data_IF_396525306380
#
_entry.id   IF_396525306380
#
_cell.length_a   1.000
_cell.length_b   1.000
_cell.length_c   1.000
_cell.angle_alpha   90.00
_cell.angle_beta   90.00
_cell.angle_gamma   90.00
#
_symmetry.space_group_name_H-M   'P 1'
#
loop_
_entity.id
_entity.type
_entity.pdbx_description
1 polymer ?
#
# COMPACT_ATOMS: atom_id res chain seq x y z
N UNK A 1 11.28 -63.25 14.70
CA UNK A 1 10.06 -62.61 14.23
C UNK A 1 9.76 -61.56 13.39
N UNK A 2 9.58 -62.29 12.81
CA UNK A 2 9.28 -61.21 11.01
C UNK A 2 7.47 -60.58 11.38
N UNK A 3 7.67 -59.63 10.71
CA UNK A 3 6.33 -58.59 11.30
C UNK A 3 5.75 -58.94 9.93
N UNK A 4 4.53 -59.36 9.06
CA UNK A 4 3.78 -59.40 8.70
C UNK A 4 3.60 -57.61 8.00
N UNK A 5 3.34 -57.57 6.93
CA UNK A 5 2.62 -56.69 5.89
C UNK A 5 1.57 -56.81 5.62
N UNK A 6 0.69 -55.86 6.21
CA UNK A 6 -0.56 -56.02 5.70
C UNK A 6 -1.18 -55.24 4.63
N UNK A 7 -1.55 -55.23 3.64
CA UNK A 7 -1.57 -55.22 2.05
C UNK A 7 -2.92 -53.99 2.37
N UNK A 8 -2.57 -52.39 1.62
CA UNK A 8 -3.59 -51.57 1.74
C UNK A 8 -4.33 -51.67 0.32
N UNK A 9 -5.62 -52.27 0.49
CA UNK A 9 -6.19 -52.37 -0.83
C UNK A 9 -6.22 -51.03 -1.49
N UNK A 10 -5.69 -50.50 -2.63
CA UNK A 10 -6.02 -49.53 -3.61
C UNK A 10 -7.47 -49.40 -4.09
N UNK A 11 -7.70 -48.04 -4.05
CA UNK A 11 -9.27 -47.60 -4.19
C UNK A 11 -9.19 -47.11 -5.88
N UNK A 12 -10.34 -47.01 -6.78
CA UNK A 12 -9.79 -47.42 -7.78
C UNK A 12 -9.43 -45.94 -8.71
N UNK A 13 -9.31 -45.85 -9.45
CA UNK A 13 -8.91 -44.42 -10.04
C UNK A 13 -10.32 -44.02 -10.78
N UNK A 14 -10.52 -42.55 -10.88
CA UNK A 14 -11.65 -41.97 -11.38
C UNK A 14 -11.63 -41.26 -12.56
N UNK A 15 -10.11 -41.45 -13.36
CA UNK A 15 -10.09 -40.47 -14.28
C UNK A 15 -10.58 -41.22 -15.21
N UNK A 16 -11.20 -40.60 -16.54
CA UNK A 16 -11.94 -41.39 -17.69
C UNK A 16 -10.27 -41.70 -18.68
N UNK A 17 -10.61 -42.94 -18.92
CA UNK A 17 -9.49 -43.26 -20.30
C UNK A 17 -9.49 -42.51 -21.68
N UNK A 18 -8.08 -42.64 -21.95
CA UNK A 18 -7.32 -41.39 -22.66
C UNK A 18 -8.40 -41.34 -24.12
N UNK A 19 -9.77 -39.85 -23.89
CA UNK A 19 -9.67 -39.02 -25.41
C UNK A 19 -9.42 -38.71 -26.34
N UNK A 20 -8.10 -39.00 -27.38
CA UNK A 20 -7.51 -38.35 -28.18
C UNK A 20 -8.56 -37.17 -28.60
N UNK A 21 -8.39 -35.71 -27.81
CA UNK A 21 -9.02 -34.57 -28.45
C UNK A 21 -8.28 -34.60 -29.64
N UNK A 22 -9.20 -34.11 -30.79
CA UNK A 22 -8.32 -33.65 -31.44
C UNK A 22 -8.29 -32.83 -32.06
N UNK A 23 -7.40 -31.79 -31.03
CA UNK A 23 -7.35 -30.85 -31.49
C UNK A 23 -7.05 -29.61 -33.11
N UNK A 24 -8.12 -28.89 -32.97
CA UNK A 24 -7.91 -28.09 -34.41
C UNK A 24 -6.72 -27.43 -34.83
N UNK A 25 -6.37 -27.47 -35.85
CA UNK A 25 -4.84 -26.70 -36.39
C UNK A 25 -4.78 -25.22 -35.41
N UNK A 26 -5.56 -24.19 -35.46
CA UNK A 26 -5.46 -23.04 -35.22
C UNK A 26 -5.29 -23.33 -33.68
N UNK A 27 -5.38 -24.14 -32.43
CA UNK A 27 -5.70 -24.75 -31.51
C UNK A 27 -4.17 -24.81 -30.94
N UNK A 28 -3.75 -25.89 -32.08
CA UNK A 28 -2.34 -26.20 -31.72
C UNK A 28 -1.18 -25.09 -31.98
N UNK A 29 -1.69 -24.15 -32.91
CA UNK A 29 -0.75 -22.99 -33.41
C UNK A 29 -1.17 -21.94 -32.57
N UNK A 30 -1.72 -21.82 -31.68
CA UNK A 30 -2.08 -20.92 -30.83
C UNK A 30 -1.38 -21.19 -29.21
N UNK A 31 -1.58 -22.52 -28.87
CA UNK A 31 -0.51 -23.31 -27.99
C UNK A 31 1.17 -23.27 -28.09
N UNK A 32 1.33 -23.70 -28.91
CA UNK A 32 2.46 -23.15 -29.88
C UNK A 32 3.06 -21.71 -29.67
N UNK A 33 2.49 -20.69 -30.26
CA UNK A 33 2.74 -19.70 -30.16
C UNK A 33 2.85 -19.06 -28.45
N UNK A 34 1.97 -19.71 -27.44
CA UNK A 34 2.05 -19.96 -25.87
C UNK A 34 3.21 -20.19 -25.12
N UNK A 35 3.61 -21.20 -26.23
CA UNK A 35 4.81 -22.05 -25.55
C UNK A 35 6.65 -21.42 -25.74
N UNK A 36 6.44 -20.22 -26.84
CA UNK A 36 7.85 -19.48 -26.45
C UNK A 36 8.66 -18.66 -25.56
N UNK A 37 9.28 -19.09 -25.04
CA UNK A 37 10.22 -18.69 -23.87
C UNK A 37 10.63 -17.00 -24.79
N UNK A 38 10.52 -16.30 -23.35
CA UNK A 38 10.80 -14.42 -24.03
C UNK A 38 11.79 -14.48 -25.03
N UNK A 39 11.91 -14.13 -25.94
CA UNK A 39 13.46 -14.31 -26.33
C UNK A 39 14.33 -12.83 -25.97
N UNK A 40 15.06 -13.06 -24.70
CA UNK A 40 15.51 -12.10 -23.77
C UNK A 40 17.08 -11.41 -24.69
N UNK A 41 16.88 -10.51 -25.28
CA UNK A 41 17.77 -9.14 -25.96
C UNK A 41 18.51 -9.40 -24.25
N UNK A 42 19.53 -9.73 -24.00
CA UNK A 42 19.91 -9.11 -22.98
C UNK A 42 20.75 -8.01 -23.46
N UNK A 43 20.50 -6.57 -23.38
CA UNK A 43 21.44 -5.50 -23.51
C UNK A 43 22.25 -5.36 -22.26
N UNK A 44 23.08 -6.28 -22.10
CA UNK A 44 24.58 -6.54 -21.39
C UNK A 44 25.63 -5.44 -21.17
N UNK A 45 26.34 -5.43 -19.89
CA UNK A 45 27.20 -4.73 -19.50
C UNK A 45 27.30 -3.82 -18.55
N UNK A 46 26.37 -2.20 -18.54
CA UNK A 46 26.81 -1.19 -17.95
C UNK A 46 25.64 -1.41 -16.79
N UNK A 47 24.48 -2.46 -16.77
CA UNK A 47 24.22 -2.54 -15.63
C UNK A 47 24.49 -3.13 -14.32
N UNK A 48 25.31 -4.26 -14.24
CA UNK A 48 26.02 -4.97 -13.24
C UNK A 48 27.01 -4.19 -12.85
N UNK A 49 27.62 -3.54 -13.89
CA UNK A 49 28.90 -2.58 -12.79
C UNK A 49 28.30 -1.38 -12.22
N UNK A 50 26.90 -0.99 -12.72
CA UNK A 50 26.75 0.17 -11.75
C UNK A 50 26.10 -0.41 -10.49
N UNK A 51 25.62 -1.91 -10.61
CA UNK A 51 25.35 -2.28 -9.08
C UNK A 51 26.39 -2.75 -8.67
N UNK A 52 27.11 -3.03 -9.23
CA UNK A 52 28.22 -3.72 -8.05
C UNK A 52 28.92 -2.21 -7.67
N UNK A 53 28.82 -1.26 -8.40
CA UNK A 53 29.45 -0.02 -7.43
C UNK A 53 28.73 0.96 -6.64
N UNK A 54 26.93 0.63 -6.81
CA UNK A 54 26.07 0.46 -6.03
C UNK A 54 26.37 0.24 -4.50
N UNK A 55 26.67 -1.26 -4.72
CA UNK A 55 26.67 -2.33 -3.75
C UNK A 55 28.02 -2.44 -2.80
N UNK A 56 29.41 -1.71 -3.69
CA UNK A 56 30.35 -1.20 -2.81
C UNK A 56 30.13 -0.03 -1.94
N UNK A 57 29.40 0.79 -2.49
CA UNK A 57 29.04 2.17 -1.81
C UNK A 57 28.22 2.15 -0.60
N UNK A 58 27.61 1.26 -0.61
CA UNK A 58 26.31 0.68 0.38
C UNK A 58 27.20 0.07 1.34
N UNK A 59 27.94 -1.07 1.06
CA UNK A 59 29.38 -1.54 1.59
C UNK A 59 29.91 -0.24 2.93
N UNK A 60 30.67 0.96 2.14
CA UNK A 60 31.40 1.77 2.90
C UNK A 60 30.72 2.53 3.55
N UNK A 61 28.82 2.97 3.30
CA UNK A 61 27.59 3.40 3.94
C UNK A 61 27.29 2.96 5.21
N UNK A 62 27.36 1.33 5.47
CA UNK A 62 27.58 0.47 6.34
C UNK A 62 29.00 0.89 7.12
N UNK A 63 30.16 1.14 6.69
CA UNK A 63 31.17 0.72 7.76
C UNK A 63 31.44 2.48 7.96
N UNK A 64 31.08 3.25 7.44
CA UNK A 64 31.11 4.73 8.13
C UNK A 64 30.08 4.45 9.01
N UNK A 65 28.60 4.01 8.95
CA UNK A 65 27.92 4.59 10.18
C UNK A 65 28.23 3.38 11.63
N UNK A 66 28.74 2.28 11.03
CA UNK A 66 29.56 1.58 12.04
C UNK A 66 30.80 2.34 12.93
N UNK A 67 31.70 2.68 12.22
CA UNK A 67 33.24 3.40 13.15
C UNK A 67 32.52 4.54 13.34
N UNK A 68 31.19 5.12 12.90
CA UNK A 68 30.41 6.13 13.96
C UNK A 68 30.12 5.96 14.89
N UNK A 69 28.98 5.18 15.19
CA UNK A 69 28.79 4.43 16.18
C UNK A 69 29.17 4.22 17.63
N UNK A 70 30.89 3.18 17.10
CA UNK A 70 31.58 3.66 17.75
C UNK A 70 32.71 4.74 18.45
N UNK A 71 32.08 5.52 17.43
CA UNK A 71 32.59 6.97 17.44
C UNK A 71 32.23 8.16 18.50
N UNK A 72 31.04 7.70 18.74
CA UNK A 72 29.72 8.77 19.54
C UNK A 72 29.90 7.98 20.67
N UNK A 73 29.96 6.76 20.98
CA UNK A 73 30.16 5.81 22.42
C UNK A 73 31.13 6.40 22.87
N UNK A 74 32.34 6.93 22.39
CA UNK A 74 33.97 7.17 23.18
C UNK A 74 33.89 8.51 23.00
N UNK A 75 32.38 9.71 22.75
CA UNK A 75 33.31 10.64 22.54
C UNK A 75 32.11 11.61 23.59
N UNK A 76 32.38 12.87 23.90
CA UNK A 76 32.09 13.66 25.32
C UNK A 76 31.62 15.15 24.73
N UNK A 77 32.57 16.00 23.54
CA UNK A 77 32.82 16.73 23.60
C UNK A 77 32.02 17.50 22.04
N UNK A 78 32.35 18.87 21.69
CA UNK A 78 32.04 19.37 20.93
C UNK A 78 32.27 18.74 19.36
N UNK A 79 33.38 17.61 19.02
CA UNK A 79 33.78 16.69 18.20
C UNK A 79 32.33 16.04 18.07
N UNK A 80 31.69 15.50 18.88
CA UNK A 80 30.27 14.60 18.30
C UNK A 80 29.63 15.79 17.49
N UNK A 81 29.57 17.28 18.13
CA UNK A 81 28.60 17.82 17.24
C UNK A 81 28.76 18.20 15.17
N UNK A 82 30.31 18.29 15.59
CA UNK A 82 30.93 18.25 13.95
C UNK A 82 30.94 17.15 13.51
N UNK A 83 31.16 16.08 13.86
CA UNK A 83 30.95 14.36 13.46
C UNK A 83 29.63 14.26 12.83
N UNK A 84 28.43 14.74 13.76
CA UNK A 84 27.29 14.77 13.34
C UNK A 84 26.33 15.23 11.94
N UNK A 85 26.98 16.83 12.59
CA UNK A 85 26.43 17.95 10.87
C UNK A 85 27.57 17.27 9.68
N UNK A 86 28.76 16.75 9.90
CA UNK A 86 28.92 15.88 8.45
C UNK A 86 28.70 14.70 8.14
N UNK A 87 27.89 14.11 9.58
CA UNK A 87 27.15 13.41 8.91
C UNK A 87 25.89 13.12 7.85
N UNK A 88 25.02 14.17 8.55
CA UNK A 88 24.05 14.58 7.93
C UNK A 88 24.31 15.39 6.14
N UNK A 89 25.58 15.96 6.30
CA UNK A 89 26.06 16.67 4.84
C UNK A 89 26.23 15.05 4.07
N UNK A 90 27.06 14.13 4.32
CA UNK A 90 28.22 12.90 3.49
C UNK A 90 26.21 12.15 2.94
N UNK A 91 25.76 11.72 4.36
CA UNK A 91 24.63 11.37 3.81
C UNK A 91 23.13 11.36 3.00
N UNK A 92 23.13 12.65 3.34
CA UNK A 92 22.01 13.39 2.52
C UNK A 92 22.30 13.98 1.15
N UNK A 93 23.78 14.06 0.82
CA UNK A 93 24.43 14.82 -0.06
C UNK A 93 24.47 13.85 -1.31
N UNK A 94 25.10 12.32 -1.63
CA UNK A 94 24.40 11.83 -2.39
C UNK A 94 23.11 11.47 -2.76
N UNK A 95 21.75 11.82 -1.82
CA UNK A 95 20.77 11.24 -2.16
C UNK A 95 20.21 12.52 -2.97
N UNK A 96 20.49 13.50 -2.91
CA UNK A 96 19.95 14.56 -3.65
C UNK A 96 20.69 14.60 -5.11
N UNK A 97 22.21 14.55 -5.20
CA UNK A 97 22.76 14.37 -6.28
C UNK A 97 21.95 13.14 -7.34
N UNK A 98 22.20 12.13 -6.51
CA UNK A 98 21.43 10.90 -7.24
C UNK A 98 19.90 11.10 -7.54
N UNK A 99 19.06 12.32 -7.04
CA UNK A 99 17.74 12.42 -7.82
C UNK A 99 17.96 12.77 -8.75
N UNK A 100 18.71 14.23 -9.13
CA UNK A 100 18.74 14.80 -10.73
C UNK A 100 19.42 13.66 -11.58
N UNK A 101 20.37 12.70 -10.78
CA UNK A 101 20.47 11.89 -12.32
C UNK A 101 19.67 10.95 -12.75
N UNK A 102 18.29 10.36 -11.44
CA UNK A 102 17.34 9.53 -11.91
C UNK A 102 16.66 10.15 -13.00
N UNK A 103 15.86 11.40 -12.92
CA UNK A 103 15.17 12.29 -13.72
C UNK A 103 15.93 12.24 -14.90
N UNK A 104 17.12 12.37 -15.07
CA UNK A 104 17.82 12.02 -16.82
C UNK A 104 17.50 10.90 -17.35
N UNK A 105 17.13 9.81 -16.49
CA UNK A 105 17.02 8.66 -17.14
C UNK A 105 14.86 8.16 -17.09
N UNK A 106 15.07 8.70 -18.82
CA UNK A 106 13.36 8.66 -18.58
C UNK A 106 12.45 7.16 -18.66
N UNK A 107 11.79 7.16 -17.84
CA UNK A 107 11.29 5.42 -17.78
C UNK A 107 10.49 5.47 -19.08
N UNK A 108 10.55 4.10 -19.56
CA UNK A 108 9.97 3.87 -20.93
C UNK A 108 9.59 2.58 -20.39
N UNK A 109 8.15 2.76 -19.50
CA UNK A 109 7.05 1.81 -19.77
C UNK A 109 5.97 2.45 -19.66
N UNK A 110 4.75 2.03 -20.40
CA UNK A 110 3.89 1.99 -20.43
C UNK A 110 2.71 0.82 -19.89
N UNK A 111 1.67 1.68 -18.85
CA UNK A 111 1.01 0.35 -17.92
C UNK A 111 0.14 -0.40 -18.91
N UNK A 112 -0.23 -1.23 -18.99
CA UNK A 112 -0.93 -2.66 -19.52
C UNK A 112 -1.80 -1.99 -19.93
N UNK A 113 -3.16 -2.00 -20.85
CA UNK A 113 -4.26 -1.18 -20.78
C UNK A 113 -5.08 -2.08 -20.06
N UNK A 114 -5.99 -2.12 -18.84
CA UNK A 114 -7.24 -2.87 -18.58
C UNK A 114 -8.12 -1.86 -19.39
N UNK A 115 -8.75 -2.83 -20.44
CA UNK A 115 -10.35 -2.92 -20.84
C UNK A 115 -11.16 -3.04 -19.94
N UNK A 116 -12.41 -2.52 -19.85
CA UNK A 116 -13.12 -1.26 -20.80
C UNK A 116 -14.34 -0.86 -20.47
N UNK A 117 -14.83 0.56 -20.11
CA UNK A 117 -15.77 0.98 -21.35
C UNK A 117 -15.46 2.32 -21.31
N UNK A 118 -15.42 3.39 -21.99
CA UNK A 118 -15.63 4.60 -22.10
C UNK A 118 -15.09 5.72 -21.10
N UNK A 119 -14.49 6.92 -21.52
CA UNK A 119 -13.81 8.18 -20.94
C UNK A 119 -12.32 7.46 -20.87
N UNK A 120 -11.41 8.35 -21.28
CA UNK A 120 -10.88 9.16 -22.68
C UNK A 120 -10.17 9.21 -23.63
N UNK A 121 -10.13 8.54 -24.61
CA UNK A 121 -9.37 8.12 -25.58
C UNK A 121 -9.05 9.19 -26.91
N UNK A 122 -7.83 10.39 -26.41
CA UNK A 122 -7.31 10.73 -27.78
C UNK A 122 -5.70 10.55 -27.49
N UNK A 123 -5.07 9.55 -26.81
CA UNK A 123 -3.61 8.69 -27.10
C UNK A 123 -3.43 7.93 -26.26
N UNK A 124 -4.35 7.01 -26.03
CA UNK A 124 -4.11 5.80 -25.46
C UNK A 124 -3.34 5.31 -24.28
N UNK A 125 -3.14 6.57 -23.18
CA UNK A 125 -2.82 6.78 -21.83
C UNK A 125 -3.93 6.40 -20.89
N UNK A 126 -4.16 5.68 -19.78
CA UNK A 126 -4.88 5.73 -18.88
C UNK A 126 -5.42 7.01 -18.27
N UNK A 127 -6.61 8.14 -18.28
CA UNK A 127 -6.45 9.13 -17.41
C UNK A 127 -7.26 8.43 -15.92
N UNK A 128 -6.99 8.69 -14.31
CA UNK A 128 -7.20 8.49 -13.67
C UNK A 128 -8.25 9.76 -12.65
N UNK A 129 -9.38 9.21 -12.69
CA UNK A 129 -10.24 10.46 -11.48
C UNK A 129 -10.38 10.39 -10.44
N UNK A 130 -8.98 10.25 -9.60
CA UNK A 130 -9.17 9.97 -8.24
C UNK A 130 -9.18 11.36 -7.21
N UNK A 131 -9.51 12.62 -8.07
CA UNK A 131 -9.73 13.53 -7.55
C UNK A 131 -11.05 13.97 -8.16
N UNK A 132 -11.82 14.92 -6.97
CA UNK A 132 -12.91 15.69 -7.62
C UNK A 132 -12.69 17.17 -7.12
N UNK A 133 -13.47 17.92 -7.70
CA UNK A 133 -13.40 19.32 -7.88
C UNK A 133 -13.76 19.26 -6.29
N UNK A 134 -13.02 20.47 -5.58
CA UNK A 134 -13.55 20.64 -4.00
C UNK A 134 -14.97 21.07 -3.88
N UNK A 135 -15.88 20.03 -2.85
CA UNK A 135 -17.17 20.33 -2.57
C UNK A 135 -17.44 21.97 -2.67
N UNK A 136 -18.62 22.43 -3.77
CA UNK A 136 -19.29 23.56 -3.25
C UNK A 136 -20.30 23.57 -2.81
N UNK A 137 -20.42 24.26 -1.21
CA UNK A 137 -21.63 24.48 -0.79
C UNK A 137 -22.73 24.65 -1.54
N UNK A 138 -24.08 23.74 -1.39
CA UNK A 138 -25.26 23.50 -2.13
C UNK A 138 -25.62 24.91 -2.29
N UNK A 139 -25.76 25.87 -1.10
CA UNK A 139 -26.81 27.31 -0.78
C UNK A 139 -26.13 27.86 -1.96
N UNK A 140 -24.71 28.31 -1.51
CA UNK A 140 -24.03 29.47 -2.05
C UNK A 140 -22.92 28.99 -2.76
N UNK A 141 -22.41 27.78 -3.47
CA UNK A 141 -21.67 27.52 -4.55
C UNK A 141 -20.07 27.38 -4.10
N UNK A 142 -20.03 28.05 -3.08
CA UNK A 142 -18.34 28.49 -2.48
C UNK A 142 -17.76 27.62 -1.83
N UNK A 143 -16.50 27.16 -2.08
CA UNK A 143 -15.74 26.01 -1.66
C UNK A 143 -15.81 25.93 -0.39
N UNK A 144 -16.10 24.90 0.55
CA UNK A 144 -16.35 24.74 1.69
C UNK A 144 -14.94 24.34 2.15
N UNK A 145 -13.87 24.47 1.81
CA UNK A 145 -12.53 23.87 2.19
C UNK A 145 -12.03 22.50 2.92
N UNK A 146 -13.25 21.83 2.79
CA UNK A 146 -13.18 20.31 3.02
C UNK A 146 -13.63 20.80 4.60
N UNK A 147 -13.96 21.67 5.21
CA UNK A 147 -15.01 22.07 6.45
C UNK A 147 -16.56 21.49 6.43
N UNK A 148 -17.02 21.20 7.35
CA UNK A 148 -18.54 20.42 7.74
C UNK A 148 -19.52 21.40 7.88
N UNK A 149 -18.89 22.76 7.09
CA UNK A 149 -19.48 23.90 7.18
C UNK A 149 -19.19 24.61 6.30
N UNK A 150 -20.41 25.49 5.29
CA UNK A 150 -19.94 26.72 4.36
C UNK A 150 -18.77 28.16 5.50
N UNK A 151 -17.79 28.08 5.57
CA UNK A 151 -16.98 29.42 6.12
C UNK A 151 -17.57 30.38 5.78
N UNK A 152 -18.34 31.03 4.59
CA UNK A 152 -18.77 31.93 3.93
C UNK A 152 -20.23 31.96 4.10
N UNK A 153 -21.01 31.24 4.24
CA UNK A 153 -22.83 31.15 4.34
C UNK A 153 -22.97 30.62 5.88
N UNK A 154 -22.06 29.82 6.26
CA UNK A 154 -22.55 29.23 7.81
C UNK A 154 -23.57 27.99 7.55
N UNK A 155 -23.48 27.05 6.61
CA UNK A 155 -24.53 26.33 6.18
C UNK A 155 -23.80 24.95 6.58
N UNK A 156 -24.16 24.18 7.42
CA UNK A 156 -24.32 22.68 7.35
C UNK A 156 -24.37 22.11 6.10
N UNK A 157 -22.89 21.50 5.65
CA UNK A 157 -23.10 20.62 4.39
C UNK A 157 -22.75 19.04 5.01
N UNK A 158 -22.77 18.87 6.25
CA UNK A 158 -22.61 17.48 6.70
C UNK A 158 -23.09 16.28 5.71
N UNK A 159 -24.88 16.39 5.71
CA UNK A 159 -25.16 15.01 4.66
C UNK A 159 -24.80 15.55 3.39
N UNK A 160 -24.06 15.98 2.98
CA UNK A 160 -24.00 16.35 1.60
C UNK A 160 -23.00 16.40 1.08
N UNK A 161 -21.58 16.53 1.83
CA UNK A 161 -20.31 16.76 1.93
C UNK A 161 -19.33 16.16 2.38
N UNK A 162 -18.21 15.36 2.86
CA UNK A 162 -17.39 14.42 1.70
C UNK A 162 -16.52 13.61 2.93
N UNK A 163 -15.99 12.39 1.79
CA UNK A 163 -15.22 11.65 2.95
C UNK A 163 -13.64 13.02 3.02
N UNK A 164 -13.49 13.13 3.95
CA UNK A 164 -11.78 14.15 4.27
C UNK A 164 -10.87 13.30 4.14
N UNK A 165 -10.84 11.80 4.68
CA UNK A 165 -9.90 10.98 4.62
C UNK A 165 -10.34 9.82 4.02
N UNK A 166 -9.54 9.06 3.23
CA UNK A 166 -9.64 7.99 2.49
C UNK A 166 -8.24 7.45 3.32
N UNK A 167 -8.06 5.91 4.15
CA UNK A 167 -6.90 5.06 4.18
C UNK A 167 -6.70 4.08 3.95
N UNK A 168 -5.83 3.74 3.07
CA UNK A 168 -5.60 2.55 2.33
C UNK A 168 -4.38 1.28 3.41
N UNK A 169 -4.99 0.75 3.38
CA UNK A 169 -4.52 -0.83 4.66
C UNK A 169 -3.98 -1.84 3.86
N UNK A 170 -3.19 -1.74 3.32
CA UNK A 170 -2.10 -2.76 2.67
C UNK A 170 -2.29 -3.82 3.36
N UNK A 171 -3.17 -4.74 3.08
CA UNK A 171 -2.40 -6.53 4.17
C UNK A 171 -2.17 -7.92 3.58
N UNK A 172 -1.26 -8.35 4.11
CA UNK A 172 -0.51 -9.04 3.85
C UNK A 172 0.04 -9.96 5.25
N UNK A 173 -0.52 -10.95 5.30
CA UNK A 173 -0.69 -12.12 6.72
C UNK A 173 -0.53 -11.96 8.27
N UNK A 174 -0.94 -10.55 8.36
CA UNK A 174 -0.68 -9.79 9.69
C UNK A 174 -2.16 -10.75 10.43
N UNK A 175 -1.22 -10.60 11.69
CA UNK A 175 -1.87 -11.40 12.98
C UNK A 175 -3.31 -10.55 13.13
N UNK A 176 -4.19 -11.71 14.10
CA UNK A 176 -5.33 -10.65 14.19
C UNK A 176 -5.40 -9.86 15.39
N UNK A 177 -4.53 -9.49 16.08
CA UNK A 177 -3.97 -8.74 17.35
C UNK A 177 -3.43 -7.44 17.03
N UNK A 178 -2.70 -7.63 15.91
CA UNK A 178 -1.89 -6.34 15.34
C UNK A 178 -3.18 -5.97 14.52
N UNK A 179 -3.73 -6.38 13.80
CA UNK A 179 -4.98 -5.58 12.91
C UNK A 179 -5.78 -5.31 13.93
N UNK A 180 -6.42 -5.67 14.66
CA UNK A 180 -7.24 -5.57 15.99
C UNK A 180 -6.90 -4.04 16.30
N UNK A 181 -5.67 -3.73 17.03
CA UNK A 181 -4.60 -2.76 17.77
C UNK A 181 -4.83 -1.32 16.25
N UNK A 182 -4.19 -1.48 15.22
CA UNK A 182 -4.39 -0.72 14.29
C UNK A 182 -5.80 -0.15 14.06
N UNK A 183 -7.04 -1.09 13.88
CA UNK A 183 -8.50 -0.92 13.90
C UNK A 183 -8.99 0.18 14.98
N UNK A 184 -8.72 0.25 16.01
CA UNK A 184 -8.65 0.35 17.17
C UNK A 184 -8.37 1.61 17.31
N UNK A 185 -6.66 2.18 17.27
CA UNK A 185 -6.42 2.99 17.37
C UNK A 185 -6.60 4.10 16.38
N UNK A 186 -6.69 3.66 14.78
CA UNK A 186 -7.27 4.47 14.11
C UNK A 186 -8.70 5.18 14.42
N UNK A 187 -9.48 4.32 14.90
CA UNK A 187 -11.35 4.68 15.43
C UNK A 187 -11.44 5.82 16.79
N UNK A 188 -9.67 5.67 17.54
CA UNK A 188 -9.80 6.85 18.11
C UNK A 188 -9.20 7.72 17.76
N UNK A 189 -8.01 8.12 16.54
CA UNK A 189 -7.02 9.13 16.06
C UNK A 189 -8.27 9.86 14.98
N UNK A 190 -9.45 9.13 14.73
CA UNK A 190 -10.01 9.84 13.64
C UNK A 190 -11.82 10.68 14.60
N UNK A 191 -11.42 10.59 16.00
CA UNK A 191 -12.20 11.07 16.91
C UNK A 191 -12.52 12.94 16.16
N UNK A 192 -11.43 13.62 16.44
CA UNK A 192 -11.13 14.79 15.98
C UNK A 192 -11.67 15.49 14.66
N UNK A 193 -11.89 14.41 13.69
CA UNK A 193 -12.60 14.44 12.39
C UNK A 193 -14.03 14.10 12.33
N UNK A 194 -13.94 13.72 13.02
CA UNK A 194 -15.72 12.88 12.73
C UNK A 194 -15.50 11.84 12.07
N UNK A 195 -15.97 10.46 12.40
CA UNK A 195 -15.87 8.88 12.05
C UNK A 195 -16.43 8.96 10.54
N UNK A 196 -17.53 9.97 10.37
CA UNK A 196 -18.45 10.10 9.28
C UNK A 196 -17.72 10.17 7.93
N UNK A 197 -16.88 11.12 8.46
CA UNK A 197 -16.24 11.78 7.09
C UNK A 197 -14.29 11.04 7.00
N UNK A 198 -14.45 10.01 7.57
CA UNK A 198 -13.07 8.84 7.29
C UNK A 198 -13.69 7.56 6.13
N UNK A 199 -12.68 7.36 5.75
CA UNK A 199 -12.95 5.29 5.38
C UNK A 199 -11.98 4.93 5.66
N UNK A 200 -12.05 3.40 5.80
CA UNK A 200 -10.81 2.73 5.63
C UNK A 200 -11.14 1.54 4.82
N UNK A 201 -10.19 1.39 3.78
CA UNK A 201 -10.04 0.77 2.44
C UNK A 201 -9.13 -0.07 2.73
N UNK A 202 -9.48 -1.70 3.34
CA UNK A 202 -8.90 -2.42 3.33
C UNK A 202 -7.94 -3.74 2.25
N UNK A 203 -6.76 -3.49 2.00
CA UNK A 203 -6.76 -4.31 0.04
C UNK A 203 -5.63 -5.51 1.25
N UNK A 204 -6.51 -6.95 0.93
CA UNK A 204 -5.97 -8.20 1.04
C UNK A 204 -5.73 -8.55 -0.07
N UNK A 205 -3.82 -8.98 -0.10
CA UNK A 205 -3.33 -8.92 -1.28
C UNK A 205 -3.49 -10.13 -1.98
N UNK A 206 -4.34 -11.45 -1.16
CA UNK A 206 -4.96 -11.94 -2.21
C UNK A 206 -5.60 -13.36 -1.18
N UNK A 207 -6.67 -13.87 -1.53
CA UNK A 207 -7.31 -15.14 -1.09
C UNK A 207 -6.15 -16.35 -1.39
N UNK A 208 -5.65 -16.36 -2.77
CA UNK A 208 -4.98 -17.61 -3.14
C UNK A 208 -3.39 -17.03 -3.47
N UNK A 209 -2.63 -17.63 -3.50
CA UNK A 209 -0.78 -17.72 -3.87
C UNK A 209 -0.93 -17.33 -5.18
N UNK A 210 0.33 -17.18 -5.68
CA UNK A 210 0.85 -17.01 -6.84
C UNK A 210 0.59 -18.04 -7.89
N UNK A 211 0.16 -19.23 -7.43
CA UNK A 211 0.13 -20.55 -7.79
C UNK A 211 -1.51 -20.68 -7.98
N UNK A 212 -2.22 -19.89 -7.76
CA UNK A 212 -3.88 -20.43 -7.45
C UNK A 212 -4.09 -21.00 -6.28
N UNK A 213 -3.35 -21.64 -5.65
CA UNK A 213 -3.74 -22.39 -4.31
C UNK A 213 -4.30 -21.33 -3.39
N UNK A 214 -5.13 -22.36 -2.73
CA UNK A 214 -5.89 -21.03 -1.49
C UNK A 214 -5.05 -20.81 -0.13
N UNK A 215 -4.48 -19.71 0.10
CA UNK A 215 -4.06 -19.11 1.16
C UNK A 215 -4.78 -19.10 2.11
N UNK A 216 -4.67 -20.18 3.09
CA UNK A 216 -5.11 -19.92 4.65
C UNK A 216 -5.14 -19.07 5.30
N UNK A 217 -4.03 -18.89 5.24
CA UNK A 217 -3.23 -17.70 6.40
C UNK A 217 -4.18 -16.63 5.96
N UNK A 218 -4.06 -16.26 4.60
CA UNK A 218 -4.59 -15.15 4.26
C UNK A 218 -6.28 -14.78 4.39
N UNK A 219 -6.78 -15.99 4.62
CA UNK A 219 -8.32 -15.95 4.32
C UNK A 219 -8.26 -15.76 5.91
N UNK A 220 -7.54 -16.21 6.74
CA UNK A 220 -8.04 -15.60 8.32
C UNK A 220 -7.75 -14.88 8.68
N UNK A 221 -6.72 -14.00 8.49
CA UNK A 221 -6.74 -12.61 8.34
C UNK A 221 -8.03 -11.80 7.66
N UNK A 222 -8.47 -12.40 6.54
CA UNK A 222 -9.46 -11.64 5.78
C UNK A 222 -10.94 -11.79 6.68
N UNK A 223 -10.86 -13.43 7.27
CA UNK A 223 -12.43 -13.28 8.08
C UNK A 223 -12.22 -12.79 9.14
N UNK A 224 -11.14 -12.68 9.76
CA UNK A 224 -10.57 -11.74 11.18
C UNK A 224 -11.27 -10.36 11.13
N UNK A 225 -11.12 -9.50 10.36
CA UNK A 225 -10.89 -7.95 9.63
C UNK A 225 -12.66 -7.92 9.30
N UNK A 226 -12.81 -8.93 8.28
CA UNK A 226 -14.28 -8.59 7.69
C UNK A 226 -15.59 -9.33 9.06
N UNK A 227 -15.52 -9.67 9.58
CA UNK A 227 -16.04 -9.99 10.47
C UNK A 227 -15.89 -8.77 12.05
N UNK A 228 -14.57 -8.40 12.06
CA UNK A 228 -14.25 -7.45 12.98
C UNK A 228 -15.48 -6.37 12.58
N UNK A 229 -15.10 -5.80 11.28
CA UNK A 229 -15.85 -4.29 11.03
C UNK A 229 -16.93 -4.39 10.80
N UNK A 230 -17.40 -6.08 10.74
CA UNK A 230 -19.05 -6.27 10.08
C UNK A 230 -20.17 -6.33 12.44
N UNK A 231 -19.19 -6.40 13.14
CA UNK A 231 -19.43 -7.03 14.23
C UNK A 231 -20.47 -8.20 14.31
N UNK A 232 -19.79 -9.10 14.09
CA UNK A 232 -19.84 -10.13 13.85
C UNK A 232 -18.73 -11.37 14.90
N UNK A 233 -19.54 -12.62 15.22
CA UNK A 233 -17.99 -13.35 15.49
C UNK A 233 -17.50 -14.36 14.56
N UNK A 234 -16.69 -14.78 14.45
CA UNK A 234 -15.87 -15.34 13.39
C UNK A 234 -16.25 -16.87 13.09
N UNK A 235 -17.09 -17.51 13.76
CA UNK A 235 -18.09 -18.73 13.64
C UNK A 235 -19.51 -18.41 12.55
N UNK A 236 -19.59 -17.37 12.28
CA UNK A 236 -21.08 -16.83 11.38
C UNK A 236 -20.43 -17.00 10.08
N UNK A 237 -18.91 -16.84 10.11
CA UNK A 237 -18.40 -16.65 8.53
C UNK A 237 -17.91 -18.31 8.19
N UNK A 238 -17.68 -18.58 6.97
CA UNK A 238 -16.97 -19.41 6.06
C UNK A 238 -16.63 -19.33 4.81
N UNK A 239 -15.32 -19.80 4.77
CA UNK A 239 -14.59 -19.24 3.28
C UNK A 239 -15.36 -20.85 2.00
N UNK A 240 -15.70 -20.33 0.72
CA UNK A 240 -16.04 -20.97 -0.25
C UNK A 240 -15.04 -21.94 -0.72
N UNK A 241 -15.10 -22.41 -1.31
CA UNK A 241 -14.01 -23.50 -2.39
C UNK A 241 -13.23 -22.29 -3.54
N UNK A 242 -14.30 -21.06 -3.41
CA UNK A 242 -13.47 -20.06 -4.17
C UNK A 242 -12.24 -19.20 -3.48
N UNK A 243 -12.23 -19.30 -2.36
CA UNK A 243 -11.86 -18.55 -0.89
C UNK A 243 -12.60 -17.45 -0.87
N UNK A 244 -13.81 -16.90 -0.85
CA UNK A 244 -14.76 -16.02 -0.55
C UNK A 244 -14.83 -16.09 0.61
N UNK A 245 -15.06 -15.14 1.49
CA UNK A 245 -15.57 -15.08 2.79
C UNK A 245 -17.01 -14.92 2.57
N UNK A 246 -18.25 -16.09 3.36
CA UNK A 246 -19.43 -15.21 2.90
C UNK A 246 -19.87 -15.60 4.74
N UNK A 247 -21.29 -15.83 4.50
CA UNK A 247 -21.76 -15.52 6.01
C UNK A 247 -23.22 -16.11 5.98
N UNK A 248 -23.67 -17.17 7.22
CA UNK A 248 -24.21 -18.19 7.50
C UNK A 248 -25.91 -17.39 7.72
N UNK A 249 -25.80 -16.20 7.76
CA UNK A 249 -27.16 -15.78 8.13
C UNK A 249 -28.15 -14.76 6.52
N UNK A 250 -26.89 -14.88 5.47
CA UNK A 250 -26.60 -14.89 3.68
C UNK A 250 -26.64 -13.32 3.46
N UNK A 251 -26.99 -12.41 4.62
CA UNK A 251 -26.72 -11.19 4.75
C UNK A 251 -24.98 -10.55 4.70
N UNK A 252 -25.29 -9.50 3.87
CA UNK A 252 -23.67 -9.08 4.25
C UNK A 252 -22.81 -9.54 2.88
N UNK A 253 -23.09 -10.70 2.59
CA UNK A 253 -22.30 -11.47 1.06
C UNK A 253 -21.60 -10.20 0.08
N UNK A 254 -20.18 -10.45 -0.38
CA UNK A 254 -19.87 -9.53 -1.08
C UNK A 254 -19.92 -9.15 -2.54
N UNK A 255 -19.94 -8.33 -2.90
CA UNK A 255 -20.20 -7.87 -4.25
C UNK A 255 -18.73 -8.63 -5.27
N UNK A 256 -19.19 -9.51 -5.81
CA UNK A 256 -17.96 -10.28 -6.37
C UNK A 256 -17.62 -9.64 -8.21
N UNK A 257 -16.70 -9.15 -8.46
CA UNK A 257 -16.20 -7.95 -9.55
C UNK A 257 -15.79 -9.40 -11.10
N UNK A 258 -15.71 -9.01 -12.01
CA UNK A 258 -15.45 -9.48 -13.38
C UNK A 258 -14.20 -10.37 -13.50
N UNK A 259 -12.95 -9.47 -12.47
CA UNK A 259 -11.78 -10.16 -12.28
C UNK A 259 -11.58 -10.76 -10.97
N UNK A 260 -12.92 -11.34 -10.39
CA UNK A 260 -13.12 -12.06 -9.31
C UNK A 260 -12.35 -11.72 -8.22
N UNK A 261 -12.27 -10.29 -7.90
CA UNK A 261 -12.38 -9.55 -6.69
C UNK A 261 -13.36 -9.56 -5.75
N UNK A 262 -13.47 -10.05 -4.13
CA UNK A 262 -14.66 -9.60 -3.15
C UNK A 262 -14.58 -8.45 -3.01
N UNK A 263 -15.37 -7.81 -2.92
CA UNK A 263 -15.80 -6.40 -2.27
C UNK A 263 -16.66 -6.51 -1.43
N UNK A 264 -16.28 -5.97 0.00
CA UNK A 264 -17.31 -5.97 1.15
C UNK A 264 -17.16 -4.24 1.76
N UNK A 265 -18.61 -3.73 1.81
CA UNK A 265 -19.10 -2.55 2.15
C UNK A 265 -20.15 -2.50 3.27
N UNK A 266 -19.87 -1.58 4.27
CA UNK A 266 -20.53 -0.94 5.64
C UNK A 266 -20.05 -0.24 6.27
N UNK A 267 -20.61 -0.04 7.21
CA UNK A 267 -20.45 1.27 8.04
C UNK A 267 -20.10 1.03 9.69
N UNK A 268 -19.49 1.47 10.51
CA UNK A 268 -19.44 1.30 11.50
C UNK A 268 -20.13 1.97 12.66
N UNK A 269 -20.48 1.31 13.60
CA UNK A 269 -21.21 2.17 14.42
C UNK A 269 -20.67 4.02 15.00
N UNK A 270 -19.66 3.99 14.88
CA UNK A 270 -18.94 5.45 14.89
C UNK A 270 -19.70 5.78 13.44
N UNK A 271 -20.02 5.87 12.39
CA UNK A 271 -20.64 6.34 11.45
C UNK A 271 -19.56 6.01 10.03
N UNK A 272 -18.50 5.60 10.71
CA UNK A 272 -17.37 5.61 9.79
C UNK A 272 -17.28 4.78 8.45
N UNK A 273 -17.41 4.87 7.23
CA UNK A 273 -17.19 3.89 5.96
C UNK A 273 -16.08 3.12 6.11
N UNK A 274 -16.65 1.57 5.99
CA UNK A 274 -15.08 0.15 5.87
C UNK A 274 -15.77 0.04 4.17
N UNK A 275 -14.48 -0.29 4.01
CA UNK A 275 -14.65 -1.30 2.42
C UNK A 275 -13.66 -2.51 2.70
N UNK A 276 -13.74 -3.66 2.58
CA UNK A 276 -12.47 -4.50 1.86
C UNK A 276 -12.61 -5.50 0.49
N UNK A 277 -11.47 -5.29 0.08
CA UNK A 277 -11.00 -5.74 -1.61
C UNK A 277 -10.04 -6.79 -1.00
N UNK A 278 -11.14 -7.92 -1.29
CA UNK A 278 -10.09 -9.33 -1.24
C UNK A 278 -9.94 -9.44 -2.57
N UNK A 279 -8.78 -9.48 -3.02
CA UNK A 279 -7.91 -9.57 -4.49
C UNK A 279 -8.13 -11.25 -4.03
N UNK A 280 -8.86 -12.03 -5.71
CA UNK A 280 -8.31 -13.42 -5.95
C UNK A 280 -7.12 -13.74 -5.93
N UNK A 281 -5.91 -13.27 -6.59
CA UNK A 281 -4.68 -13.80 -6.43
C UNK A 281 -3.47 -12.63 -5.43
N UNK A 282 -2.75 -13.05 -5.53
CA UNK A 282 -1.62 -12.25 -4.94
C UNK A 282 -0.63 -11.79 -6.00
N UNK A 283 -0.51 -10.51 -5.46
CA UNK A 283 0.01 -9.17 -6.66
C UNK A 283 0.92 -8.61 -5.89
N UNK A 284 1.61 -8.90 -4.51
CA UNK A 284 2.06 -7.66 -4.09
C UNK A 284 1.56 -6.05 -3.77
N UNK A 285 2.26 -6.15 -2.22
CA UNK A 285 1.82 -4.38 -2.37
C UNK A 285 1.67 -3.23 -3.21
N UNK A 286 2.08 -3.48 -4.54
CA UNK A 286 1.68 -2.16 -5.36
C UNK A 286 0.93 -2.35 -6.28
N UNK A 287 0.47 -3.75 -6.57
CA UNK A 287 -0.76 -3.93 -6.74
C UNK A 287 -2.32 -3.93 -6.15
N UNK A 288 -1.84 -3.92 -4.61
CA UNK A 288 -3.03 -3.50 -3.99
C UNK A 288 -3.30 -1.86 -4.07
N UNK A 289 -2.32 -1.40 -3.87
CA UNK A 289 -1.79 0.49 -4.50
C UNK A 289 -3.04 0.26 -5.81
N UNK A 290 -2.80 -0.07 -6.92
CA UNK A 290 -3.45 -0.28 -8.12
C UNK A 290 -4.84 -0.48 -8.17
N UNK A 291 -5.15 -1.65 -7.37
CA UNK A 291 -6.86 -2.16 -6.68
C UNK A 291 -6.66 -0.75 -6.31
N UNK A 292 -6.23 -0.52 -5.08
CA UNK A 292 -6.86 1.02 -4.17
C UNK A 292 -7.47 1.88 -5.03
N UNK A 293 -6.63 2.59 -5.80
CA UNK A 293 -6.68 3.32 -6.92
C UNK A 293 -7.63 3.55 -8.12
N UNK A 294 -7.66 1.78 -8.61
CA UNK A 294 -9.12 1.31 -9.37
C UNK A 294 -10.58 1.48 -8.94
N UNK A 295 -10.20 1.05 -7.68
CA UNK A 295 -11.87 1.38 -6.83
C UNK A 295 -11.73 2.59 -6.18
N UNK A 296 -10.38 3.56 -6.30
CA UNK A 296 -11.12 5.12 -6.08
C UNK A 296 -11.64 5.47 -7.48
N UNK A 297 -11.20 5.24 -8.30
CA UNK A 297 -11.65 5.66 -9.75
C UNK A 297 -12.91 5.23 -10.55
N UNK A 298 -12.91 4.54 -10.23
CA UNK A 298 -14.84 3.96 -10.39
C UNK A 298 -15.86 4.56 -9.82
N UNK A 299 -15.39 5.74 -8.67
CA UNK A 299 -15.79 6.23 -8.07
C UNK A 299 -17.27 5.76 -7.23
N UNK A 300 -17.03 4.57 -6.27
CA UNK A 300 -17.46 4.11 -5.13
C UNK A 300 -17.31 4.94 -4.04
N UNK A 301 -15.93 5.44 -4.07
CA UNK A 301 -15.74 6.61 -2.55
C UNK A 301 -16.38 7.70 -3.24
N UNK A 302 -17.02 8.71 -2.33
CA UNK A 302 -17.19 9.96 -2.17
C UNK A 302 -16.05 10.76 -2.87
N UNK A 303 -15.81 11.14 -3.92
CA UNK A 303 -14.30 11.55 -4.84
C UNK A 303 -13.90 13.02 -4.13
N UNK A 304 -14.39 13.07 -2.76
CA UNK A 304 -14.09 14.50 -2.16
C UNK A 304 -13.02 14.26 -1.22
N UNK A 305 -12.59 12.97 -0.75
CA UNK A 305 -11.04 13.20 -0.01
C UNK A 305 -10.41 14.14 -0.18
N UNK A 306 -9.72 14.54 0.31
CA UNK A 306 -9.10 15.58 0.51
C UNK A 306 -7.45 15.02 1.10
N UNK A 307 -7.68 13.92 1.65
CA UNK A 307 -6.34 13.41 1.62
C UNK A 307 -6.42 11.69 1.31
N UNK A 308 -5.60 10.87 1.00
CA UNK A 308 -5.24 10.03 1.16
C UNK A 308 -4.51 9.42 1.76
N UNK A 309 -4.58 8.56 2.98
CA UNK A 309 -3.32 8.29 3.45
C UNK A 309 -2.91 6.33 3.13
N UNK A 310 -1.44 6.20 3.18
CA UNK A 310 -1.01 4.83 2.79
C UNK A 310 -0.52 4.16 4.33
N UNK A 311 -1.05 3.28 4.74
CA UNK A 311 -0.77 2.88 6.04
C UNK A 311 -0.59 0.87 6.19
N UNK A 312 -0.15 0.61 6.47
CA UNK A 312 0.07 -0.97 6.71
C UNK A 312 -1.08 -1.51 7.98
N UNK A 313 -1.30 -2.38 7.99
CA UNK A 313 -2.71 -2.84 8.33
C UNK A 313 -2.00 -3.10 9.96
N UNK A 314 -1.17 -3.30 10.39
CA UNK A 314 -0.67 -3.43 12.14
C UNK A 314 -0.40 -2.14 12.19
N UNK A 315 -0.26 -1.24 12.05
CA UNK A 315 0.58 0.57 12.45
C UNK A 315 -0.75 1.22 13.85
N UNK A 316 -0.30 0.79 14.64
CA UNK A 316 -1.06 1.66 15.95
C UNK A 316 -0.77 3.21 15.71
N UNK A 317 -1.83 3.94 15.39
CA UNK A 317 -2.24 5.37 15.13
C UNK A 317 -1.73 6.61 16.29
N UNK A 318 -2.09 5.90 17.05
CA UNK A 318 -2.20 6.71 18.61
C UNK A 318 -1.91 5.63 19.76
N UNK A 319 -0.74 6.10 20.90
CA UNK A 319 -0.39 5.49 22.10
C UNK A 319 -0.44 6.90 22.53
N UNK A 320 -0.07 6.26 23.80
CA UNK A 320 -0.04 7.17 25.20
C UNK A 320 1.05 8.50 25.07
N UNK A 321 0.38 9.94 25.01
CA UNK A 321 1.19 10.61 24.24
C UNK A 321 1.10 11.26 23.02
N UNK A 322 0.48 10.38 22.07
CA UNK A 322 0.89 10.92 20.53
C UNK A 322 -0.58 10.89 19.99
N UNK A 323 -1.95 10.53 20.47
CA UNK A 323 -2.72 10.83 20.03
C UNK A 323 -3.61 11.72 18.91
N UNK A 324 -2.52 12.25 19.06
CA UNK A 324 -2.93 14.00 17.64
C UNK A 324 -1.63 13.51 16.72
N UNK A 325 -1.18 12.49 16.47
CA UNK A 325 -0.04 12.14 15.51
C UNK A 325 -0.93 12.75 13.98
N UNK A 326 -2.11 11.62 13.67
CA UNK A 326 -2.93 11.48 12.84
C UNK A 326 -3.55 13.15 12.32
N UNK A 327 -3.76 13.48 13.23
CA UNK A 327 -4.11 15.53 13.35
C UNK A 327 -3.07 16.06 12.55
N UNK A 328 -2.07 16.08 13.12
CA UNK A 328 -0.91 16.66 13.10
C UNK A 328 -0.39 16.66 11.55
N UNK A 329 -0.59 15.42 11.02
CA UNK A 329 -0.53 14.69 9.61
C UNK A 329 -1.45 15.89 9.10
N UNK A 330 -2.35 15.59 9.09
CA UNK A 330 -3.56 16.09 8.09
C UNK A 330 -3.70 17.62 7.74
N UNK A 331 -3.04 18.27 9.25
CA UNK A 331 -3.31 19.85 9.27
C UNK A 331 -1.84 20.47 8.38
N UNK A 332 -0.99 19.51 8.11
CA UNK A 332 0.54 19.43 7.54
C UNK A 332 0.34 19.97 6.06
N UNK A 333 -0.61 18.61 5.59
CA UNK A 333 -0.83 18.40 4.24
C UNK A 333 -1.58 19.25 4.07
N UNK A 334 -2.87 19.95 4.62
CA UNK A 334 -3.69 21.06 4.18
C UNK A 334 -2.96 22.62 4.77
N UNK A 335 -2.04 22.68 5.47
CA UNK A 335 -1.19 23.46 5.33
C UNK A 335 -1.11 24.84 4.51
N UNK A 336 -0.53 24.02 2.84
CA UNK A 336 -0.36 25.06 1.85
C UNK A 336 -1.27 23.87 0.67
N UNK A 337 -1.54 24.55 -0.35
CA UNK A 337 -1.84 24.08 -1.21
C UNK A 337 -1.33 22.90 -2.34
N UNK A 338 0.33 23.71 -2.47
CA UNK A 338 1.01 23.08 -3.21
C UNK A 338 1.73 21.80 -2.53
N UNK A 339 1.21 21.74 -1.60
CA UNK A 339 2.15 20.34 -0.46
C UNK A 339 1.09 19.59 -1.38
N UNK A 340 1.83 18.41 -1.27
CA UNK A 340 1.38 17.01 -2.43
C UNK A 340 1.44 16.07 -1.03
N UNK A 341 2.26 15.76 -0.35
CA UNK A 341 2.07 14.77 0.64
C UNK A 341 3.28 15.25 2.12
N UNK A 342 3.09 15.04 3.01
CA UNK A 342 3.77 14.50 3.61
C UNK A 342 3.58 13.17 4.60
N UNK A 343 4.59 12.64 5.60
CA UNK A 343 4.91 11.50 5.83
C UNK A 343 5.24 11.90 7.95
N UNK A 344 4.66 10.84 8.49
CA UNK A 344 4.54 11.09 10.03
C UNK A 344 5.87 10.21 10.09
N UNK A 345 6.85 10.12 11.39
CA UNK A 345 6.96 8.96 11.96
C UNK A 345 6.83 7.70 12.79
N UNK A 346 6.91 6.43 12.07
CA UNK A 346 6.13 5.22 12.88
C UNK A 346 7.33 5.06 14.38
N UNK A 347 6.85 4.44 15.12
CA UNK A 347 7.41 4.18 16.24
C UNK A 347 8.16 2.61 16.24
N UNK A 348 8.57 1.70 16.47
CA UNK A 348 8.73 0.07 16.49
C UNK A 348 8.48 -0.48 18.10
N UNK A 349 7.37 -1.13 18.10
CA UNK A 349 7.53 -1.24 19.42
C UNK A 349 8.59 -2.52 19.40
N UNK A 350 8.93 -2.78 21.06
CA UNK A 350 9.76 -3.56 21.20
C UNK A 350 11.33 -3.90 20.82
N UNK A 351 11.76 -2.75 20.11
CA UNK A 351 12.80 -2.35 19.58
C UNK A 351 14.09 -2.93 20.13
N UNK A 352 14.04 -3.01 21.72
CA UNK A 352 15.28 -3.26 22.61
C UNK A 352 15.18 -4.89 23.14
N UNK A 353 14.63 -5.58 22.19
CA UNK A 353 14.38 -7.04 22.45
C UNK A 353 15.68 -7.87 22.11
N UNK A 354 16.63 -7.68 21.13
CA UNK A 354 18.31 -7.97 20.93
C UNK A 354 18.66 -7.06 20.14
N UNK A 355 20.08 -7.26 19.95
CA UNK A 355 21.12 -6.42 19.29
C UNK A 355 20.41 -6.35 17.64
N UNK A 356 20.06 -6.97 17.16
CA UNK A 356 19.99 -6.79 15.67
C UNK A 356 18.53 -5.68 15.74
N UNK A 357 17.79 -6.05 16.37
CA UNK A 357 16.64 -5.24 15.86
C UNK A 357 16.76 -3.73 16.93
N UNK A 358 17.80 -3.79 17.86
CA UNK A 358 18.13 -2.21 18.23
C UNK A 358 19.11 -1.77 17.05
N UNK A 359 19.88 -2.74 16.20
CA UNK A 359 20.72 -1.94 14.98
C UNK A 359 19.38 -1.59 14.11
N UNK A 360 18.68 -2.46 13.65
CA UNK A 360 17.94 -1.83 12.39
C UNK A 360 16.66 -1.21 13.48
N UNK A 361 16.50 -0.40 14.43
CA UNK A 361 15.99 0.22 14.82
C UNK A 361 16.81 1.63 14.65
N UNK A 362 17.23 1.43 15.61
CA UNK A 362 18.90 2.83 15.14
C UNK A 362 19.39 3.21 13.28
N UNK A 363 19.39 2.32 12.86
CA UNK A 363 19.15 2.88 11.29
C UNK A 363 17.94 3.03 10.65
N UNK A 364 17.15 2.91 11.66
CA UNK A 364 15.55 3.46 10.97
C UNK A 364 15.21 5.07 11.24
N UNK A 365 15.95 5.39 12.35
CA UNK A 365 15.26 6.31 13.26
C UNK A 365 16.12 6.96 12.69
N UNK A 366 18.11 6.78 12.57
CA UNK A 366 18.68 8.11 12.08
C UNK A 366 18.10 8.03 10.85
N UNK A 367 17.75 7.61 9.60
CA UNK A 367 17.39 7.62 8.41
C UNK A 367 16.18 8.39 8.81
N UNK A 368 15.10 8.37 9.44
CA UNK A 368 13.92 9.17 9.51
C UNK A 368 14.10 10.47 9.87
N UNK A 369 14.91 10.71 11.14
CA UNK A 369 15.26 11.49 12.03
C UNK A 369 16.23 12.91 11.15
N UNK A 370 17.01 12.09 10.32
CA UNK A 370 18.20 13.47 10.30
C UNK A 370 17.77 13.62 8.64
N UNK A 371 17.63 12.63 8.01
CA UNK A 371 17.34 12.82 6.40
C UNK A 371 15.76 14.01 5.89
N UNK A 372 14.97 12.99 6.79
CA UNK A 372 13.61 13.52 6.02
C UNK A 372 13.46 15.21 6.97
N UNK A 373 13.90 15.51 8.20
CA UNK A 373 14.26 16.50 8.61
C UNK A 373 14.89 17.32 8.00
N UNK A 374 15.78 17.35 7.59
CA UNK A 374 16.81 17.98 6.07
C UNK A 374 16.42 18.24 5.29
N UNK A 375 15.07 17.25 4.84
CA UNK A 375 14.67 17.41 3.04
C UNK A 375 13.20 18.23 3.20
N UNK A 376 12.67 18.54 4.54
CA UNK A 376 11.64 19.10 4.95
C UNK A 376 12.43 20.61 4.87
N UNK A 377 13.03 20.65 5.39
CA UNK A 377 13.88 22.32 5.65
C UNK A 377 14.02 22.72 3.99
N UNK A 378 14.10 22.04 3.02
CA UNK A 378 14.07 22.23 1.14
C UNK A 378 12.79 22.20 1.19
N UNK A 379 11.55 22.24 2.00
CA UNK A 379 10.26 22.34 1.33
C UNK A 379 9.71 20.95 1.00
N UNK A 380 10.80 20.01 0.56
CA UNK A 380 10.16 18.59 -0.08
C UNK A 380 10.50 17.21 1.07
N UNK A 381 10.03 16.08 -0.12
CA UNK A 381 10.10 14.45 0.81
C UNK A 381 10.66 13.70 -0.49
N UNK A 382 12.06 13.59 -0.39
CA UNK A 382 12.67 12.76 -1.54
C UNK A 382 12.28 11.22 -1.67
N UNK A 383 11.45 10.63 -0.91
CA UNK A 383 10.81 9.76 -0.82
C UNK A 383 9.53 9.31 0.35
N UNK A 384 8.35 9.11 -0.04
CA UNK A 384 7.61 8.97 0.79
C UNK A 384 7.51 7.66 1.43
N UNK A 385 7.55 7.23 2.50
CA UNK A 385 7.57 6.13 3.42
C UNK A 385 6.64 5.38 2.74
N UNK A 386 6.07 4.37 2.58
CA UNK A 386 5.24 2.82 2.57
C UNK A 386 4.21 3.09 3.38
N UNK A 387 4.14 3.37 4.45
CA UNK A 387 3.45 3.09 5.37
C UNK A 387 3.62 4.92 6.46
N UNK A 388 2.53 5.21 6.78
CA UNK A 388 2.22 6.09 7.56
C UNK A 388 2.66 7.60 7.00
N UNK A 389 2.02 7.92 5.32
CA UNK A 389 1.81 8.59 4.48
C UNK A 389 0.53 9.40 4.14
N UNK A 390 0.70 10.47 4.04
CA UNK A 390 -0.50 11.02 3.51
C UNK A 390 -0.47 11.53 2.32
N UNK A 391 -1.20 11.70 1.17
CA UNK A 391 -1.15 12.58 -0.17
C UNK A 391 -2.30 13.24 -0.17
N UNK A 392 -1.89 14.30 -1.17
CA UNK A 392 -3.33 14.88 -1.77
C UNK A 392 -3.53 14.07 -2.87
N UNK A 393 -4.86 13.81 -3.11
CA UNK A 393 -5.39 12.77 -3.90
C UNK A 393 -4.69 13.61 -5.93
N UNK A 394 -4.99 14.79 -5.57
CA UNK A 394 -4.77 16.02 -7.03
C UNK A 394 -2.99 15.56 -7.41
N UNK A 395 -2.46 15.66 -6.39
CA UNK A 395 -0.42 15.02 -6.68
C UNK A 395 -0.57 13.77 -6.94
N UNK A 396 -1.48 12.89 -6.56
CA UNK A 396 -0.66 11.26 -6.90
C UNK A 396 -1.67 11.19 -8.51
N UNK A 397 -2.91 11.93 -8.67
CA UNK A 397 -3.24 11.99 -10.69
C UNK A 397 -2.37 12.06 -11.47
N UNK A 398 -1.20 12.80 -11.36
CA UNK A 398 -0.19 13.86 -11.80
C UNK A 398 0.94 12.65 -12.51
N UNK A 399 1.06 11.52 -11.45
CA UNK A 399 2.13 10.77 -11.55
C UNK A 399 1.60 9.25 -11.17
N UNK A 400 0.29 8.86 -10.87
CA UNK A 400 -0.29 7.73 -11.05
C UNK A 400 0.24 6.86 -12.24
N UNK A 401 -0.01 7.05 -13.42
CA UNK A 401 0.16 6.28 -15.02
C UNK A 401 2.03 5.49 -14.42
N UNK A 402 2.69 6.72 -13.79
CA UNK A 402 4.41 6.07 -13.80
C UNK A 402 4.18 5.13 -12.68
N UNK A 403 3.86 5.74 -11.20
CA UNK A 403 3.72 4.94 -10.13
C UNK A 403 3.06 3.36 -10.50
N UNK A 404 1.92 3.26 -11.08
CA UNK A 404 1.35 1.94 -11.90
C UNK A 404 1.59 1.30 -13.22
N UNK A 405 2.82 1.83 -13.54
CA UNK A 405 3.36 1.08 -15.10
C UNK A 405 3.86 0.01 -14.07
N UNK A 406 3.54 -1.35 -15.53
CA UNK A 406 4.31 -2.17 -15.01
C UNK A 406 6.06 -2.12 -15.44
N UNK A 407 6.16 -3.51 -14.25
CA UNK A 407 7.77 -3.29 -14.66
C UNK A 407 7.91 -5.13 -15.13
N UNK A 408 9.11 -5.23 -15.91
CA UNK A 408 9.89 -6.16 -16.22
C UNK A 408 10.98 -6.96 -15.43
N UNK A 409 11.52 -6.20 -15.19
CA UNK A 409 12.56 -6.39 -13.78
C UNK A 409 12.12 -5.87 -12.91
N UNK A 410 13.39 -6.79 -11.46
CA UNK A 410 12.91 -6.01 -9.76
C UNK A 410 13.43 -4.55 -10.38
N UNK A 411 14.88 -4.60 -11.14
CA UNK A 411 15.35 -3.15 -11.29
C UNK A 411 14.38 -1.78 -11.56
N UNK A 412 13.09 -2.00 -12.60
CA UNK A 412 12.47 -1.12 -13.29
C UNK A 412 11.25 -0.93 -11.85
N UNK A 413 11.07 -1.66 -11.38
CA UNK A 413 9.89 -1.97 -10.67
C UNK A 413 10.67 -0.91 -8.82
N UNK A 414 11.53 -1.16 -8.79
CA UNK A 414 12.76 -0.57 -7.22
C UNK A 414 13.01 0.99 -8.08
N UNK A 415 12.55 1.45 -9.14
CA UNK A 415 12.44 3.21 -9.77
C UNK A 415 11.22 3.31 -9.92
N UNK A 416 10.16 2.85 -10.38
CA UNK A 416 8.86 3.09 -10.14
C UNK A 416 8.41 3.21 -8.23
N UNK A 417 9.19 2.66 -8.12
CA UNK A 417 8.44 2.56 -6.44
C UNK A 417 9.46 3.92 -5.62
#
# INVERSE_FOLDING_TARGET
MSNQGEEIEEFPSLLPDDQEVNLTKETKETAKALEQPPVIEIIDGNKYEAYREKMKLFGIFVAINVIFIVFVQTASSLAVQLVFLCYIIFSAFPKFLFGSILQKCKPHVRAPPINKTDVDEEDGERVWHVSSEMFKCPSCGCDCGGQNYCTECGQSVEHEHPILLSVCLTVHHEDASGVEGGIRSFEISVLPFEPKYCQLIFVIDGRRDRNMQIDYQQLETASFIICRLRGVERDQSYADDDGVIRFKDGKGDPRILEDGMAVYEGILESGMNWIVLLKKKNGGKRHSHEVFFDYMDRGITRKTAKAIMFVDSDVEFAWEGNERGLMEMYNGLLKREAMGGVCGEIEVAHWYKNPLTMCQYFEYKSNQFLAKTFENWFGMVTCLPGAFSMIRPQAMETVLNEYLATSTSIWEKNQLD
#
